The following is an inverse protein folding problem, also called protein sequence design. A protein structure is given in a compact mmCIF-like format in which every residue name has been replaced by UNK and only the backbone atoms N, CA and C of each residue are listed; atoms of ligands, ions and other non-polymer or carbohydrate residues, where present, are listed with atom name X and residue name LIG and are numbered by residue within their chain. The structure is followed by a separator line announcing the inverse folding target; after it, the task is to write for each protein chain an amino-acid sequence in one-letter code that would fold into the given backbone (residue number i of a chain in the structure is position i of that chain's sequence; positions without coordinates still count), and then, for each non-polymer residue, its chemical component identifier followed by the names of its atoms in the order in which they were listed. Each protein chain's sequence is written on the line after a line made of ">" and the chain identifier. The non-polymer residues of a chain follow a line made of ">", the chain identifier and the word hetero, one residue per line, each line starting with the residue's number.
data_IF_504437809606
#
_entry.id   IF_504437809606
#
_cell.length_a   1.000
_cell.length_b   1.000
_cell.length_c   1.000
_cell.angle_alpha   90.00
_cell.angle_beta   90.00
_cell.angle_gamma   90.00
#
_symmetry.space_group_name_H-M   'P 1'
#
loop_
_entity.id
_entity.type
_entity.pdbx_description
1 polymer ?
#
# COMPACT_ATOMS: atom_id res chain seq x y z
N UNK A 1 -1.33 19.27 -31.21
CA UNK A 1 -2.35 18.26 -30.22
C UNK A 1 -1.71 17.32 -29.34
N UNK A 2 -0.84 16.27 -29.65
CA UNK A 2 -0.39 15.36 -28.95
C UNK A 2 0.39 16.09 -27.68
N UNK A 3 0.79 17.06 -27.45
CA UNK A 3 1.77 17.86 -26.54
C UNK A 3 0.24 17.79 -25.42
N UNK A 4 -0.86 18.35 -25.69
CA UNK A 4 -1.96 18.61 -24.52
C UNK A 4 -2.53 17.27 -23.99
N UNK A 5 -2.57 16.06 -24.91
CA UNK A 5 -2.30 14.95 -24.57
C UNK A 5 -1.81 14.96 -23.53
N UNK A 6 -0.54 14.61 -23.60
CA UNK A 6 0.85 14.31 -22.89
C UNK A 6 0.84 15.00 -21.47
N UNK A 7 0.13 16.10 -21.44
CA UNK A 7 -0.03 16.96 -20.13
C UNK A 7 -0.96 16.78 -19.22
N UNK A 8 -2.37 16.39 -20.40
CA UNK A 8 -3.56 15.99 -19.77
C UNK A 8 -3.36 14.87 -18.94
N UNK A 9 -2.39 13.72 -19.60
CA UNK A 9 -2.29 11.98 -18.66
C UNK A 9 -1.24 12.08 -17.91
N UNK A 10 -0.52 13.19 -18.04
CA UNK A 10 0.50 13.27 -16.89
C UNK A 10 -0.08 13.98 -15.72
N UNK A 11 -1.25 14.53 -15.76
CA UNK A 11 -2.22 15.41 -14.36
C UNK A 11 -2.98 14.73 -13.61
N UNK A 12 -3.51 13.76 -14.67
CA UNK A 12 -4.61 12.90 -14.13
C UNK A 12 -3.86 11.67 -13.39
N UNK A 13 -2.78 11.11 -13.81
CA UNK A 13 -1.50 10.46 -13.10
C UNK A 13 -1.14 10.91 -11.76
N UNK A 14 -0.68 12.37 -12.00
CA UNK A 14 -0.38 12.68 -10.33
C UNK A 14 -1.67 13.17 -9.51
N UNK A 15 -2.75 13.61 -9.65
CA UNK A 15 -3.72 13.56 -9.36
C UNK A 15 -4.26 12.48 -8.99
N UNK A 16 -4.37 10.96 -9.44
CA UNK A 16 -5.01 9.62 -8.99
C UNK A 16 -3.92 9.07 -7.41
N UNK A 17 -2.32 9.34 -8.03
CA UNK A 17 -1.77 8.94 -6.63
C UNK A 17 -2.26 9.88 -5.56
N UNK A 18 -1.70 11.14 -5.55
CA UNK A 18 -1.82 11.98 -4.75
C UNK A 18 -3.00 12.15 -3.75
N UNK A 19 -4.55 11.90 -4.47
CA UNK A 19 -5.87 11.78 -3.65
C UNK A 19 -6.23 10.35 -3.40
N UNK A 20 -5.61 9.61 -3.61
CA UNK A 20 -5.52 8.05 -2.96
C UNK A 20 -4.75 8.29 -1.80
N UNK A 21 -4.36 8.92 -1.13
CA UNK A 21 -3.87 8.93 0.30
C UNK A 21 -4.67 9.90 1.30
N UNK A 22 -5.83 9.70 1.90
CA UNK A 22 -5.95 10.37 2.74
C UNK A 22 -4.53 11.39 3.83
N UNK A 23 -4.46 12.40 4.31
CA UNK A 23 -3.53 12.81 4.59
C UNK A 23 -3.91 12.49 6.37
N UNK A 24 -3.11 11.77 6.94
CA UNK A 24 -2.73 11.17 8.20
C UNK A 24 -2.06 11.77 8.95
N UNK A 25 -2.66 12.60 10.09
CA UNK A 25 -1.59 13.42 10.36
C UNK A 25 -0.46 12.55 11.15
N UNK A 26 0.61 13.31 11.36
CA UNK A 26 1.71 12.34 11.75
C UNK A 26 1.58 12.49 13.33
N UNK A 27 1.92 11.18 14.13
CA UNK A 27 1.49 11.38 15.55
C UNK A 27 2.53 11.96 16.78
N UNK A 28 1.99 13.09 16.97
CA UNK A 28 2.72 14.05 18.23
C UNK A 28 3.40 13.31 19.19
N UNK A 29 3.09 12.26 19.78
CA UNK A 29 3.73 11.64 21.19
C UNK A 29 4.17 10.39 20.84
N UNK A 30 4.74 10.02 21.63
CA UNK A 30 5.26 7.97 21.66
C UNK A 30 4.59 7.90 21.85
N UNK A 31 4.15 7.65 22.81
CA UNK A 31 2.46 6.79 22.71
C UNK A 31 1.49 6.55 21.45
N UNK A 32 1.49 7.65 20.92
CA UNK A 32 0.79 7.42 19.34
C UNK A 32 1.55 7.22 18.44
N UNK A 33 3.01 7.02 18.49
CA UNK A 33 3.60 6.50 17.30
C UNK A 33 3.66 4.87 17.49
N UNK A 34 3.95 4.45 18.88
CA UNK A 34 3.90 3.17 19.66
C UNK A 34 2.00 2.88 19.36
N UNK A 35 1.15 3.07 19.67
CA UNK A 35 -0.09 2.83 18.69
C UNK A 35 -0.11 2.69 17.17
N UNK A 36 0.56 3.66 16.24
CA UNK A 36 0.16 3.51 14.87
C UNK A 36 1.08 2.44 14.55
N UNK A 37 2.43 2.24 15.19
CA UNK A 37 3.13 0.88 15.06
C UNK A 37 2.33 -0.69 15.51
N UNK A 38 1.48 -0.62 16.26
CA UNK A 38 0.53 -1.91 16.68
C UNK A 38 -0.11 -1.77 15.78
N UNK A 39 -0.73 -0.93 15.21
CA UNK A 39 -2.27 -1.13 14.40
C UNK A 39 -1.15 -1.71 13.14
N UNK A 40 0.25 -1.52 12.57
CA UNK A 40 0.41 -1.96 11.11
C UNK A 40 1.08 -3.57 11.49
N UNK A 41 1.47 -3.58 12.82
CA UNK A 41 1.93 -4.66 12.71
C UNK A 41 0.84 -5.71 13.10
N UNK A 42 -0.34 -5.39 13.34
CA UNK A 42 -1.71 -6.32 13.50
C UNK A 42 -1.41 -6.56 12.12
N UNK A 43 -2.28 -5.21 11.36
CA UNK A 43 -2.55 -5.46 10.16
C UNK A 43 -1.49 -6.55 9.71
N UNK A 44 -0.02 -6.43 9.45
CA UNK A 44 0.74 -6.73 8.77
C UNK A 44 0.58 -8.52 9.01
N UNK A 45 0.54 -9.16 10.31
CA UNK A 45 0.40 -10.00 10.86
C UNK A 45 -0.70 -11.01 10.48
N UNK A 46 -2.16 -10.40 10.42
CA UNK A 46 -3.34 -10.43 9.68
C UNK A 46 -3.41 -11.24 8.15
N UNK A 47 -2.00 -10.01 7.33
CA UNK A 47 -2.07 -10.34 6.37
C UNK A 47 -1.11 -11.78 6.04
N UNK A 48 -0.39 -12.00 6.92
CA UNK A 48 0.69 -13.30 6.76
C UNK A 48 -0.75 -14.27 7.43
N UNK A 49 -1.38 -14.54 7.81
CA UNK A 49 -1.95 -15.57 8.81
C UNK A 49 -2.94 -16.05 7.57
N UNK A 50 -3.40 -14.94 6.74
CA UNK A 50 -4.22 -15.61 5.76
C UNK A 50 -3.69 -15.90 4.47
N UNK A 51 -2.37 -15.50 4.29
CA UNK A 51 -1.53 -15.92 3.27
C UNK A 51 -0.75 -17.47 3.60
N UNK A 52 -0.41 -17.80 4.61
CA UNK A 52 -0.43 -18.80 4.96
C UNK A 52 -1.16 -20.29 5.15
N UNK A 53 -2.53 -20.30 4.62
CA UNK A 53 -3.57 -21.13 4.55
C UNK A 53 -4.08 -21.12 3.12
N UNK A 54 -2.83 -20.24 2.59
CA UNK A 54 -3.17 -19.95 0.94
C UNK A 54 -2.49 -20.90 0.25
N UNK A 55 -2.59 -21.35 -1.12
CA UNK A 55 -1.73 -22.24 -2.00
C UNK A 55 -1.06 -21.31 -2.37
N UNK A 56 0.14 -21.62 -2.08
CA UNK A 56 1.80 -20.74 -2.70
C UNK A 56 1.63 -20.73 -4.13
N UNK A 57 1.38 -21.42 -5.02
CA UNK A 57 0.95 -21.64 -6.35
C UNK A 57 0.24 -21.45 -7.57
N UNK A 58 -0.63 -20.61 -6.44
CA UNK A 58 -2.21 -20.28 -7.15
C UNK A 58 -1.62 -18.25 -7.65
N UNK A 59 -2.46 -18.04 -8.57
CA UNK A 59 -2.30 -16.78 -8.99
C UNK A 59 -2.62 -15.67 -8.12
N UNK A 60 -3.67 -16.35 -7.25
CA UNK A 60 -4.54 -15.46 -6.28
C UNK A 60 -3.28 -15.14 -4.86
N UNK A 61 -2.53 -16.47 -4.76
CA UNK A 61 -1.24 -15.93 -3.45
C UNK A 61 -0.35 -14.89 -4.12
N UNK A 62 0.31 -15.09 -5.21
CA UNK A 62 0.92 -13.89 -6.17
C UNK A 62 0.31 -12.60 -5.90
N UNK A 63 -1.04 -12.46 -6.30
CA UNK A 63 -2.08 -11.05 -6.53
C UNK A 63 -2.10 -10.39 -4.96
N UNK A 64 -2.36 -11.78 -3.75
CA UNK A 64 -2.86 -10.76 -2.70
C UNK A 64 -1.64 -10.98 -1.25
N UNK A 65 -0.48 -11.80 -1.17
CA UNK A 65 0.75 -12.01 -0.32
C UNK A 65 1.56 -11.74 -0.85
N UNK A 66 1.93 -11.09 -2.07
CA UNK A 66 3.16 -10.09 -2.35
C UNK A 66 2.70 -8.52 -1.80
N UNK A 67 4.04 -8.63 -0.82
CA UNK A 67 4.25 -7.28 -0.50
C UNK A 67 4.51 -5.89 -1.65
N UNK A 68 3.42 -5.21 -1.29
CA UNK A 68 3.59 -3.87 -2.21
C UNK A 68 4.63 -3.02 -1.91
N UNK A 69 5.83 -2.91 -2.59
CA UNK A 69 7.29 -2.55 -2.28
C UNK A 69 8.24 -3.27 -1.72
N UNK A 70 8.09 -4.45 -1.43
CA UNK A 70 8.94 -5.57 -0.77
C UNK A 70 9.96 -5.87 -2.36
N UNK A 71 10.81 -5.43 -2.28
CA UNK A 71 11.97 -6.69 -3.48
C UNK A 71 11.37 -7.83 -3.30
N UNK A 72 11.27 -9.15 -4.41
CA UNK A 72 11.31 -10.27 -4.44
C UNK A 72 12.46 -11.09 -4.28
N UNK A 73 12.47 -11.48 -2.97
CA UNK A 73 13.53 -12.46 -2.24
C UNK A 73 13.95 -13.67 -3.26
#
# INVERSE_FOLDING_TARGET
>A
MIRFAVLLALACATTACAAAQPYEPLPVSPYQWQQRQDRIQRAETERLNRCETMNQQSERYARECQRPGGAPQ
#
